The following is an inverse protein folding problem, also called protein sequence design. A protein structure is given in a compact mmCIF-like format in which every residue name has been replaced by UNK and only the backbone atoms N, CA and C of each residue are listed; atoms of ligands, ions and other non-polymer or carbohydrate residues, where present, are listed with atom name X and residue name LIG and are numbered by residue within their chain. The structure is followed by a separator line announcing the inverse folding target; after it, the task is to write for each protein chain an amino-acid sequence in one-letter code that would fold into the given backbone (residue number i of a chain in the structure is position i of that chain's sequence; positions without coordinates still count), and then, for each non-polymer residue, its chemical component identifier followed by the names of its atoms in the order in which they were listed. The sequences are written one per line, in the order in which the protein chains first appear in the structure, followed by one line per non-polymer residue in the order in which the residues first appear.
data_IF_834380973824
#
_entry.id   IF_834380973824
#
_cell.length_a   1.000
_cell.length_b   1.000
_cell.length_c   1.000
_cell.angle_alpha   90.00
_cell.angle_beta   90.00
_cell.angle_gamma   90.00
#
_symmetry.space_group_name_H-M   'P 1'
#
loop_
_entity.id
_entity.type
_entity.pdbx_description
1 polymer ?
#
# COMPACT_ATOMS: atom_id res chain seq x y z
N UNK A 1 -33.13 -15.64 76.23
CA UNK A 1 -34.51 -15.11 75.75
C UNK A 1 -34.73 -15.03 73.98
N UNK A 2 -35.14 -16.08 73.62
CA UNK A 2 -36.32 -16.45 73.60
C UNK A 2 -36.77 -15.57 71.90
N UNK A 3 -36.59 -16.67 70.50
CA UNK A 3 -37.68 -16.24 69.78
C UNK A 3 -38.79 -16.11 70.02
N UNK A 4 -39.91 -15.79 69.34
CA UNK A 4 -40.06 -16.18 67.74
C UNK A 4 -40.48 -15.07 66.85
N UNK A 5 -40.97 -14.51 65.54
CA UNK A 5 -42.26 -15.29 64.79
C UNK A 5 -42.54 -14.90 63.49
N UNK A 6 -42.01 -16.47 62.64
CA UNK A 6 -42.85 -15.82 60.68
C UNK A 6 -44.52 -15.40 61.12
N UNK A 7 -44.89 -14.82 59.84
CA UNK A 7 -46.18 -15.09 59.19
C UNK A 7 -45.87 -14.28 57.90
N UNK A 8 -46.15 -15.04 56.93
CA UNK A 8 -46.55 -14.95 55.22
C UNK A 8 -48.08 -14.26 55.28
N UNK A 9 -48.49 -13.26 54.72
CA UNK A 9 -49.36 -14.28 53.49
C UNK A 9 -49.13 -13.36 51.90
N UNK A 10 -49.18 -13.78 50.78
CA UNK A 10 -49.22 -13.62 49.53
C UNK A 10 -49.59 -12.26 49.33
N UNK A 11 -49.00 -11.79 47.90
CA UNK A 11 -50.14 -10.62 47.61
C UNK A 11 -49.37 -10.96 46.21
N UNK A 12 -49.64 -11.12 44.77
CA UNK A 12 -49.88 -10.69 43.48
C UNK A 12 -49.16 -9.76 43.03
N UNK A 13 -48.43 -8.87 42.30
CA UNK A 13 -48.10 -8.75 41.17
C UNK A 13 -46.73 -8.67 40.26
N UNK A 14 -47.46 -9.26 39.04
CA UNK A 14 -47.29 -9.63 37.49
C UNK A 14 -46.95 -8.42 37.05
N UNK A 15 -44.91 -7.96 36.46
CA UNK A 15 -45.13 -6.71 35.88
C UNK A 15 -44.01 -7.13 34.58
N UNK A 16 -44.21 -7.77 33.79
CA UNK A 16 -43.37 -7.68 32.06
C UNK A 16 -41.98 -7.46 31.96
N UNK A 17 -41.50 -8.64 32.01
CA UNK A 17 -40.29 -8.60 31.07
C UNK A 17 -40.59 -9.49 29.84
N UNK A 18 -41.05 -8.62 28.56
CA UNK A 18 -41.06 -9.79 27.20
C UNK A 18 -40.05 -9.77 26.73
N UNK A 19 -39.05 -10.70 26.78
CA UNK A 19 -38.02 -11.38 25.72
C UNK A 19 -38.86 -11.12 24.32
N UNK A 20 -38.57 -9.97 23.14
CA UNK A 20 -39.09 -10.46 21.92
C UNK A 20 -37.69 -11.54 21.38
N UNK A 21 -37.55 -12.28 21.50
CA UNK A 21 -37.07 -13.24 21.01
C UNK A 21 -38.02 -13.82 19.68
N UNK A 22 -37.77 -13.01 18.41
CA UNK A 22 -39.12 -13.20 17.19
C UNK A 22 -38.47 -14.38 16.90
N UNK A 23 -40.01 -15.40 17.31
CA UNK A 23 -39.97 -17.00 16.69
C UNK A 23 -40.46 -16.93 15.68
N UNK A 24 -39.94 -17.56 14.45
CA UNK A 24 -40.61 -17.55 13.07
C UNK A 24 -41.95 -18.14 13.54
N UNK A 25 -43.70 -17.97 13.30
CA UNK A 25 -44.27 -18.55 13.53
C UNK A 25 -44.41 -19.69 12.61
N UNK A 26 -44.96 -20.86 12.83
CA UNK A 26 -45.86 -21.92 12.40
C UNK A 26 -46.10 -21.59 10.72
N UNK A 27 -46.64 -20.65 10.26
CA UNK A 27 -46.80 -19.64 9.45
C UNK A 27 -45.59 -19.60 8.17
N UNK A 28 -45.01 -18.90 8.53
CA UNK A 28 -43.65 -19.17 8.34
C UNK A 28 -42.63 -20.15 8.34
N UNK A 29 -43.04 -21.44 9.11
CA UNK A 29 -42.34 -22.69 8.62
C UNK A 29 -43.21 -23.10 7.67
N UNK A 30 -44.12 -23.05 7.47
CA UNK A 30 -45.11 -23.88 6.70
C UNK A 30 -45.31 -23.14 5.01
N UNK A 31 -44.89 -21.91 4.94
CA UNK A 31 -44.68 -20.96 3.63
C UNK A 31 -43.47 -21.39 2.96
N UNK A 32 -42.10 -21.97 3.76
CA UNK A 32 -40.84 -22.07 3.70
C UNK A 32 -40.67 -23.54 3.03
N UNK A 33 -42.00 -24.31 3.75
CA UNK A 33 -42.08 -25.54 3.20
C UNK A 33 -42.25 -26.08 2.17
N UNK A 34 -43.50 -25.05 1.78
CA UNK A 34 -44.49 -24.91 0.43
C UNK A 34 -43.63 -24.92 -0.36
N UNK A 35 -42.70 -23.51 -0.33
CA UNK A 35 -42.14 -23.32 -1.10
C UNK A 35 -40.75 -24.37 -1.80
N UNK A 36 -40.34 -25.23 -0.66
CA UNK A 36 -38.87 -26.00 -1.57
C UNK A 36 -39.64 -26.86 -1.76
N UNK A 37 -41.14 -27.19 -2.13
CA UNK A 37 -41.67 -28.60 -2.68
C UNK A 37 -42.23 -27.98 -4.11
N UNK A 38 -42.22 -26.84 -4.86
CA UNK A 38 -42.96 -26.16 -5.89
C UNK A 38 -41.80 -25.60 -6.90
N UNK A 39 -40.29 -26.67 -6.69
CA UNK A 39 -39.54 -26.09 -7.88
C UNK A 39 -40.25 -26.42 -9.46
N UNK A 40 -40.96 -26.66 -9.89
CA UNK A 40 -41.74 -26.49 -11.27
C UNK A 40 -42.87 -26.12 -11.05
N UNK A 41 -43.29 -24.89 -11.19
CA UNK A 41 -44.49 -24.43 -11.58
C UNK A 41 -44.82 -23.77 -13.32
N UNK A 42 -43.70 -23.00 -13.69
CA UNK A 42 -43.75 -23.02 -14.66
C UNK A 42 -43.17 -23.65 -15.92
N UNK A 43 -44.19 -23.92 -17.04
CA UNK A 43 -43.56 -24.81 -18.33
C UNK A 43 -42.56 -23.78 -18.74
N UNK A 44 -41.61 -24.48 -19.32
CA UNK A 44 -40.79 -23.84 -20.06
C UNK A 44 -41.04 -22.56 -21.02
N UNK A 45 -42.45 -23.11 -21.53
CA UNK A 45 -43.09 -21.46 -22.33
C UNK A 45 -43.84 -20.36 -21.71
N UNK A 46 -43.92 -20.64 -19.84
CA UNK A 46 -44.45 -19.23 -18.97
C UNK A 46 -43.03 -19.24 -18.70
N UNK A 47 -41.93 -19.67 -18.87
CA UNK A 47 -40.50 -19.21 -18.44
C UNK A 47 -40.05 -18.61 -19.41
N UNK A 48 -40.09 -18.49 -21.14
CA UNK A 48 -39.90 -17.79 -22.32
C UNK A 48 -41.24 -16.24 -21.88
N UNK A 49 -41.93 -16.73 -21.51
CA UNK A 49 -42.91 -15.80 -21.65
C UNK A 49 -42.99 -14.52 -20.72
N UNK A 50 -42.16 -14.87 -19.69
CA UNK A 50 -41.65 -14.27 -18.10
C UNK A 50 -40.55 -13.76 -18.29
N UNK A 51 -39.59 -13.78 -18.86
CA UNK A 51 -38.09 -13.59 -19.47
C UNK A 51 -38.63 -12.19 -20.98
N UNK A 52 -39.49 -12.69 -21.70
CA UNK A 52 -39.94 -11.40 -22.94
C UNK A 52 -40.57 -11.00 -22.14
N UNK A 53 -41.37 -10.82 -20.89
CA UNK A 53 -41.89 -9.98 -20.44
C UNK A 53 -41.10 -9.22 -19.68
N UNK A 54 -40.09 -9.60 -19.03
CA UNK A 54 -38.83 -8.98 -18.31
C UNK A 54 -38.36 -8.02 -19.14
N UNK A 55 -37.75 -8.86 -20.58
CA UNK A 55 -37.10 -8.00 -21.44
C UNK A 55 -37.53 -6.56 -22.17
N UNK A 56 -39.44 -6.88 -22.36
CA UNK A 56 -39.92 -5.87 -22.81
C UNK A 56 -40.69 -4.62 -22.47
N UNK A 57 -40.26 -5.10 -20.38
CA UNK A 57 -40.38 -4.01 -19.23
C UNK A 57 -39.00 -3.56 -19.01
N UNK A 58 -38.10 -4.02 -19.33
CA UNK A 58 -36.92 -3.28 -19.54
C UNK A 58 -36.43 -3.26 -18.26
N UNK A 59 -36.58 -4.61 -17.39
CA UNK A 59 -36.50 -5.39 -16.19
C UNK A 59 -35.48 -6.19 -16.03
N UNK A 60 -34.61 -6.83 -17.66
CA UNK A 60 -33.53 -7.17 -17.72
C UNK A 60 -32.61 -7.06 -17.53
N UNK A 61 -32.42 -5.52 -18.14
CA UNK A 61 -30.71 -4.54 -18.18
C UNK A 61 -30.73 -4.48 -15.99
N UNK A 62 -29.58 -4.96 -16.03
CA UNK A 62 -29.23 -4.85 -14.79
C UNK A 62 -29.11 -3.02 -14.77
N UNK A 63 -29.80 -2.33 -13.94
CA UNK A 63 -29.74 -0.88 -13.74
C UNK A 63 -28.24 -0.35 -14.06
N UNK A 64 -27.63 0.19 -14.88
CA UNK A 64 -26.68 0.88 -14.80
C UNK A 64 -26.40 1.44 -13.78
N UNK A 65 -25.41 0.94 -12.66
CA UNK A 65 -25.01 1.71 -11.31
C UNK A 65 -24.79 3.13 -11.54
N UNK A 66 -25.63 3.99 -11.54
CA UNK A 66 -25.55 5.36 -11.33
C UNK A 66 -23.97 5.66 -10.88
N UNK A 67 -22.76 6.04 -11.56
CA UNK A 67 -21.72 6.35 -11.40
C UNK A 67 -21.49 7.05 -9.70
N UNK A 68 -21.25 6.33 -8.58
CA UNK A 68 -21.15 6.97 -7.39
C UNK A 68 -19.81 7.77 -7.23
N UNK A 69 -20.81 9.15 -6.83
CA UNK A 69 -19.82 10.35 -7.00
C UNK A 69 -18.31 10.12 -6.19
N UNK A 70 -17.40 10.78 -6.56
CA UNK A 70 -16.24 10.29 -6.36
C UNK A 70 -16.04 11.32 -5.19
N UNK A 71 -15.34 11.48 -4.01
CA UNK A 71 -15.51 12.07 -2.67
C UNK A 71 -13.98 11.81 -1.95
N UNK A 72 -13.62 12.98 -1.68
CA UNK A 72 -12.33 12.68 -0.29
C UNK A 72 -12.93 13.37 1.44
N UNK A 73 -13.23 12.09 1.74
CA UNK A 73 -13.35 12.62 2.95
C UNK A 73 -12.48 12.32 4.19
N UNK A 74 -12.73 13.78 5.22
CA UNK A 74 -11.28 13.63 5.59
C UNK A 74 -12.19 13.08 7.62
N UNK A 75 -11.02 12.66 8.00
CA UNK A 75 -11.35 12.24 9.46
C UNK A 75 -10.14 12.13 10.56
N UNK A 76 -10.33 12.70 11.73
CA UNK A 76 -9.54 12.18 12.77
C UNK A 76 -8.81 10.76 12.80
N UNK A 77 -7.63 10.58 12.89
CA UNK A 77 -7.04 9.37 13.63
C UNK A 77 -6.18 9.67 14.47
N UNK A 78 -5.30 10.29 15.17
CA UNK A 78 -5.06 10.01 16.53
C UNK A 78 -4.34 11.86 16.99
N UNK A 79 -3.44 11.58 17.55
CA UNK A 79 -3.03 12.99 17.94
C UNK A 79 -0.84 12.40 18.42
N UNK A 80 -0.54 13.39 18.14
CA UNK A 80 1.28 13.14 18.16
C UNK A 80 1.32 13.14 20.00
N UNK A 81 2.39 13.36 20.56
CA UNK A 81 2.90 13.36 21.95
C UNK A 81 2.42 14.92 21.81
N UNK A 82 2.86 16.02 21.26
CA UNK A 82 3.03 17.11 21.10
C UNK A 82 1.40 18.02 21.14
N UNK A 83 0.71 17.30 20.83
CA UNK A 83 -0.28 17.54 20.41
C UNK A 83 -0.66 17.74 18.94
N UNK A 84 -0.22 17.69 18.12
CA UNK A 84 -0.54 17.94 16.72
C UNK A 84 -1.52 16.82 16.42
N UNK A 85 -2.20 17.25 15.78
CA UNK A 85 -3.54 16.55 15.19
C UNK A 85 -3.57 15.94 13.76
N UNK A 86 -3.65 14.32 13.86
CA UNK A 86 -3.12 13.38 12.69
C UNK A 86 -4.66 13.25 12.49
N UNK A 87 -4.76 12.95 10.84
CA UNK A 87 -5.90 13.02 9.98
C UNK A 87 -5.61 11.99 8.71
N UNK A 88 -6.80 10.86 8.32
CA UNK A 88 -6.73 10.24 7.37
C UNK A 88 -8.11 10.78 6.16
N UNK A 89 -7.52 10.48 5.39
CA UNK A 89 -8.10 11.24 4.28
C UNK A 89 -8.22 9.63 2.92
N UNK A 90 -9.82 9.49 3.18
CA UNK A 90 -10.39 8.47 2.20
C UNK A 90 -11.16 9.52 0.81
N UNK A 91 -10.52 8.39 0.07
CA UNK A 91 -10.43 8.44 -1.63
C UNK A 91 -11.23 7.70 -2.22
N UNK A 92 -12.02 7.78 -2.85
CA UNK A 92 -13.31 6.72 -3.53
C UNK A 92 -13.70 7.16 -5.13
N UNK A 93 -13.34 6.23 -5.52
CA UNK A 93 -13.88 6.55 -6.94
C UNK A 93 -14.98 6.00 -7.75
N UNK A 94 -15.55 6.29 -8.52
CA UNK A 94 -16.52 6.22 -9.09
C UNK A 94 -17.00 4.49 -9.03
N UNK A 95 -15.48 3.45 -9.76
CA UNK A 95 -15.61 1.88 -9.68
C UNK A 95 -15.93 1.58 -7.89
N UNK A 96 -16.10 2.45 -6.87
CA UNK A 96 -15.96 1.87 -5.19
C UNK A 96 -14.36 1.43 -4.94
N UNK A 97 -13.40 1.51 -5.82
CA UNK A 97 -12.20 1.74 -5.35
C UNK A 97 -11.66 2.77 -4.24
N UNK A 98 -10.92 2.38 -3.16
CA UNK A 98 -10.92 3.63 -2.34
C UNK A 98 -9.23 3.14 -2.11
N UNK A 99 -8.78 4.30 -1.50
CA UNK A 99 -7.55 4.51 -0.83
C UNK A 99 -7.75 5.55 0.36
N UNK A 100 -6.92 4.55 1.82
CA UNK A 100 -7.05 5.63 2.56
C UNK A 100 -5.62 6.20 2.85
N UNK A 101 -5.47 7.65 2.78
CA UNK A 101 -4.13 8.36 3.23
C UNK A 101 -4.26 8.87 4.78
N UNK A 102 -2.67 8.86 5.15
CA UNK A 102 -2.38 9.71 6.35
C UNK A 102 -1.99 11.00 5.98
N UNK A 103 -2.18 11.69 6.67
CA UNK A 103 -1.16 13.02 6.99
C UNK A 103 0.00 12.79 8.01
N UNK A 104 0.39 11.90 8.49
CA UNK A 104 1.29 11.04 9.05
C UNK A 104 2.17 10.44 8.37
N UNK A 105 3.70 11.01 7.73
CA UNK A 105 4.12 10.37 6.79
C UNK A 105 3.85 10.43 5.53
N UNK A 106 2.74 11.32 5.12
CA UNK A 106 1.91 11.15 3.89
C UNK A 106 1.60 9.54 3.29
N UNK A 107 1.44 8.97 4.47
CA UNK A 107 1.36 6.83 4.11
C UNK A 107 -0.19 6.80 3.61
N UNK A 108 0.04 6.28 2.44
CA UNK A 108 -1.25 5.12 2.19
C UNK A 108 -1.42 3.83 3.62
N UNK A 109 -2.60 4.58 3.79
CA UNK A 109 -2.88 3.47 4.76
C UNK A 109 -3.45 1.79 4.10
N UNK A 110 -4.41 2.16 3.87
CA UNK A 110 -5.24 1.52 3.12
C UNK A 110 -5.55 1.51 1.70
N UNK A 111 -6.03 0.35 1.08
CA UNK A 111 -5.72 0.19 -0.33
C UNK A 111 -7.20 -1.01 -0.88
N UNK A 112 -8.44 -0.46 -0.58
CA UNK A 112 -9.34 -1.77 -1.10
C UNK A 112 -9.89 -1.83 -2.21
N UNK A 113 -9.27 -2.74 -2.89
CA UNK A 113 -9.42 -3.36 -4.03
C UNK A 113 -10.39 -4.14 -4.34
N UNK A 114 -10.92 -4.09 -5.84
CA UNK A 114 -12.20 -5.06 -6.01
C UNK A 114 -11.24 -6.34 -6.31
N UNK A 115 -11.58 -7.64 -6.37
CA UNK A 115 -11.25 -9.05 -6.85
C UNK A 115 -12.52 -9.28 -8.00
N UNK A 116 -12.23 -10.39 -8.73
CA UNK A 116 -12.88 -10.61 -9.86
C UNK A 116 -14.69 -10.69 -9.31
N UNK A 117 -15.01 -11.16 -8.68
CA UNK A 117 -16.13 -10.99 -8.00
C UNK A 117 -17.03 -9.78 -7.37
N UNK A 118 -15.76 -8.38 -7.55
CA UNK A 118 -16.78 -7.26 -7.37
C UNK A 118 -16.04 -7.04 -5.71
N UNK A 119 -15.65 -8.03 -4.73
CA UNK A 119 -15.18 -8.49 -3.27
C UNK A 119 -14.07 -7.38 -2.96
N UNK A 120 -14.22 -6.30 -2.41
CA UNK A 120 -13.01 -5.52 -1.77
C UNK A 120 -12.45 -5.72 -0.63
N UNK A 121 -10.97 -6.08 -0.82
CA UNK A 121 -10.21 -6.46 0.02
C UNK A 121 -9.14 -5.11 0.54
N UNK A 122 -8.76 -5.31 1.62
CA UNK A 122 -7.44 -3.81 1.47
C UNK A 122 -6.23 -4.72 0.98
N UNK A 123 -5.54 -4.11 0.10
CA UNK A 123 -4.27 -5.18 -0.48
C UNK A 123 -2.80 -4.30 0.56
N UNK A 124 -3.23 -3.57 1.01
CA UNK A 124 -1.82 -2.79 1.63
C UNK A 124 -1.84 -2.59 3.43
N UNK A 125 -0.85 -3.65 3.63
CA UNK A 125 -0.39 -3.42 5.35
C UNK A 125 -0.08 -2.75 5.82
N UNK A 126 -0.73 -2.40 7.26
CA UNK A 126 -0.63 -1.30 8.18
C UNK A 126 -1.29 -1.60 9.25
N UNK A 127 -1.42 -0.55 10.30
CA UNK A 127 -2.53 -0.60 11.47
C UNK A 127 -3.51 0.45 11.51
N UNK A 128 -4.24 -0.24 12.73
CA UNK A 128 -5.14 0.65 13.07
C UNK A 128 -5.45 1.80 13.27
N UNK A 129 -4.11 2.41 14.39
CA UNK A 129 -3.43 3.70 15.35
C UNK A 129 -2.47 4.29 14.79
N UNK A 130 -2.29 4.81 15.58
CA UNK A 130 -1.31 6.44 15.09
C UNK A 130 -0.09 5.54 15.83
N UNK A 131 -0.27 5.02 17.28
CA UNK A 131 1.01 4.72 17.69
C UNK A 131 1.47 3.72 17.47
N UNK A 132 1.04 2.75 17.03
CA UNK A 132 1.86 1.33 16.66
C UNK A 132 2.07 2.07 15.19
N UNK A 133 2.00 3.32 14.00
CA UNK A 133 2.76 3.46 13.32
C UNK A 133 3.66 4.52 13.47
N UNK A 134 4.01 5.27 14.36
CA UNK A 134 5.30 5.64 15.22
C UNK A 134 6.18 4.81 15.91
N UNK A 135 6.06 3.59 16.60
CA UNK A 135 6.33 2.85 17.41
C UNK A 135 7.10 1.49 16.74
N UNK A 136 6.30 1.23 15.86
CA UNK A 136 6.03 -0.32 15.60
C UNK A 136 6.20 -0.39 13.99
N UNK A 137 6.51 0.38 12.97
CA UNK A 137 6.49 0.59 11.78
C UNK A 137 7.30 0.66 10.99
N UNK A 138 7.54 -0.63 10.39
CA UNK A 138 9.13 -1.25 9.05
C UNK A 138 8.97 -0.24 8.08
N UNK A 139 8.54 1.04 8.50
CA UNK A 139 8.24 1.85 6.89
C UNK A 139 6.62 1.72 6.20
N UNK A 140 5.63 1.19 6.85
CA UNK A 140 4.20 1.02 6.14
C UNK A 140 3.58 2.24 5.48
N UNK A 141 3.95 2.20 4.33
CA UNK A 141 3.01 2.63 2.91
C UNK A 141 3.52 4.47 3.40
N UNK A 142 4.18 4.47 4.40
CA UNK A 142 5.06 5.73 4.24
C UNK A 142 5.83 6.24 2.84
N UNK A 143 6.10 7.64 2.67
CA UNK A 143 6.90 8.58 2.01
C UNK A 143 8.15 8.42 2.22
N UNK A 144 9.47 7.18 2.21
CA UNK A 144 10.42 7.43 2.67
C UNK A 144 11.16 8.99 1.74
N UNK A 145 12.16 9.63 2.66
CA UNK A 145 13.03 10.34 2.08
C UNK A 145 13.70 11.03 3.61
N UNK A 146 14.54 11.84 3.20
CA UNK A 146 15.29 13.05 2.10
C UNK A 146 15.70 11.62 0.51
N UNK A 147 16.44 10.34 1.77
CA UNK A 147 16.85 9.59 0.43
C UNK A 147 16.53 8.12 0.69
N UNK A 148 15.43 7.84 0.07
CA UNK A 148 14.92 6.34 0.03
C UNK A 148 16.15 5.23 -0.13
N UNK A 149 16.05 4.08 0.28
CA UNK A 149 16.95 3.48 0.15
C UNK A 149 18.41 3.43 1.56
N UNK A 150 19.68 2.86 0.88
CA UNK A 150 20.91 2.94 1.56
C UNK A 150 21.85 4.20 0.86
N UNK A 151 22.28 4.81 1.66
CA UNK A 151 23.55 5.29 1.12
C UNK A 151 25.07 4.55 1.72
N UNK A 152 25.96 4.72 1.61
CA UNK A 152 26.78 3.50 1.63
C UNK A 152 27.86 4.77 3.23
N UNK A 153 27.97 3.81 4.27
CA UNK A 153 28.38 3.97 5.78
C UNK A 153 27.84 5.26 6.17
N UNK A 154 26.90 5.97 5.45
CA UNK A 154 25.69 7.02 5.86
C UNK A 154 27.37 8.51 5.47
N UNK A 155 27.63 8.37 3.97
CA UNK A 155 28.76 8.96 3.91
C UNK A 155 28.18 9.73 2.27
N UNK A 156 28.32 10.79 2.43
CA UNK A 156 28.73 11.28 0.24
C UNK A 156 29.51 12.36 0.10
N UNK A 157 30.12 12.66 -0.91
CA UNK A 157 30.07 14.04 -1.80
C UNK A 157 29.55 14.50 -2.58
N UNK A 158 29.25 16.00 -2.30
CA UNK A 158 28.69 17.11 -3.44
C UNK A 158 29.02 18.18 -3.26
N UNK A 159 29.77 18.08 -4.51
CA UNK A 159 30.20 19.73 -5.00
C UNK A 159 31.52 19.62 -4.36
N UNK A 160 32.48 18.28 -3.80
CA UNK A 160 33.88 18.68 -3.36
C UNK A 160 33.91 18.54 -1.82
N UNK A 161 32.48 18.71 -1.41
CA UNK A 161 32.27 18.38 0.15
C UNK A 161 31.99 17.47 0.94
N UNK A 162 32.44 16.65 1.55
CA UNK A 162 31.76 15.47 2.62
C UNK A 162 30.98 16.27 3.28
N UNK A 163 29.54 15.05 2.89
CA UNK A 163 28.51 14.98 4.17
C UNK A 163 28.35 14.06 4.99
N UNK A 164 27.96 13.42 6.45
CA UNK A 164 27.81 12.44 6.90
C UNK A 164 26.48 12.53 7.54
N UNK A 165 25.72 11.70 7.11
CA UNK A 165 24.51 11.27 7.52
C UNK A 165 24.33 10.36 8.42
N UNK A 166 22.61 10.12 9.65
CA UNK A 166 22.58 8.55 10.45
C UNK A 166 23.09 7.86 9.55
N UNK A 167 23.63 6.41 10.27
CA UNK A 167 23.99 5.22 10.49
C UNK A 167 22.96 4.73 11.04
N UNK A 168 22.06 4.56 10.30
CA UNK A 168 21.10 4.29 11.22
C UNK A 168 20.74 2.34 10.96
N UNK A 169 21.55 2.32 9.46
CA UNK A 169 21.31 0.72 9.51
C UNK A 169 22.43 0.41 9.20
N UNK A 170 23.51 0.44 10.50
CA UNK A 170 24.60 -0.08 10.76
C UNK A 170 25.69 -1.13 9.61
N UNK A 171 26.62 -0.59 8.62
CA UNK A 171 27.22 0.53 9.00
C UNK A 171 26.79 1.91 8.34
N UNK A 172 25.37 1.86 7.81
CA UNK A 172 24.86 2.61 6.26
C UNK A 172 23.55 3.10 6.90
N UNK A 173 23.32 4.65 6.07
CA UNK A 173 22.18 5.36 6.42
C UNK A 173 21.43 4.54 5.78
N UNK A 174 19.96 4.71 6.11
CA UNK A 174 19.05 4.32 5.16
C UNK A 174 17.61 4.72 5.54
N UNK A 175 16.92 5.34 4.21
CA UNK A 175 15.63 5.87 4.15
C UNK A 175 15.35 6.98 4.75
N UNK A 176 16.39 7.71 4.93
CA UNK A 176 16.50 9.43 5.25
C UNK A 176 16.90 9.28 6.82
N UNK A 177 17.14 8.44 7.44
CA UNK A 177 17.91 8.61 9.05
C UNK A 177 17.33 7.98 10.15
N UNK A 178 17.52 8.75 11.31
CA UNK A 178 17.32 7.94 12.47
C UNK A 178 15.22 8.62 12.55
N UNK A 179 14.94 9.91 12.32
CA UNK A 179 13.49 10.43 11.66
C UNK A 179 13.53 11.59 10.23
N UNK A 180 13.44 10.30 9.70
CA UNK A 180 13.19 10.08 8.03
C UNK A 180 11.73 10.90 7.97
N UNK A 181 11.64 11.66 6.35
CA UNK A 181 9.90 11.34 6.03
C UNK A 181 8.85 11.00 6.23
N UNK A 182 8.89 9.56 6.75
CA UNK A 182 7.49 9.18 7.22
C UNK A 182 7.30 9.30 8.87
N UNK A 183 8.22 10.02 10.00
CA UNK A 183 7.89 10.08 10.94
C UNK A 183 7.36 11.54 11.39
N UNK A 184 7.07 12.48 9.82
CA UNK A 184 6.87 13.57 10.14
C UNK A 184 5.36 13.72 9.87
N UNK A 185 4.25 14.61 10.55
CA UNK A 185 2.68 15.30 9.89
C UNK A 185 3.18 16.00 9.04
N UNK A 186 2.66 15.95 8.02
CA UNK A 186 2.64 16.86 6.53
C UNK A 186 1.66 17.76 6.58
N UNK A 187 1.50 18.75 6.41
CA UNK A 187 0.38 19.13 5.86
C UNK A 187 -0.16 19.02 4.19
N UNK A 188 -1.82 18.92 4.76
CA UNK A 188 -2.26 18.35 3.78
C UNK A 188 -3.18 19.03 3.24
N UNK A 189 -3.71 19.09 1.80
CA UNK A 189 -4.59 20.02 1.08
C UNK A 189 -5.59 18.72 0.32
N UNK A 190 -6.85 19.25 0.21
CA UNK A 190 -7.59 18.18 -0.38
C UNK A 190 -7.83 19.29 -1.63
N UNK A 191 -7.81 18.39 -3.23
CA UNK A 191 -8.16 19.19 -4.50
C UNK A 191 -9.62 19.49 -4.34
N UNK A 192 -9.78 20.38 -4.91
CA UNK A 192 -11.48 21.49 -5.26
C UNK A 192 -12.16 20.50 -6.23
N UNK A 193 -10.98 19.62 -7.76
CA UNK A 193 -11.72 19.32 -8.98
C UNK A 193 -11.39 18.10 -8.80
N UNK A 194 -10.69 17.32 -8.21
CA UNK A 194 -10.00 15.90 -8.40
C UNK A 194 -10.44 15.18 -6.67
N UNK A 195 -10.19 13.49 -6.97
CA UNK A 195 -9.75 12.85 -5.90
C UNK A 195 -8.91 12.61 -5.74
N UNK A 196 -8.19 13.31 -5.29
CA UNK A 196 -7.07 14.00 -4.47
C UNK A 196 -6.29 14.74 -3.33
N UNK A 197 -5.06 14.30 -2.81
CA UNK A 197 -4.97 15.06 -1.81
C UNK A 197 -3.32 15.00 -1.72
N UNK A 198 -2.56 16.64 -1.91
CA UNK A 198 -1.22 16.84 -1.75
C UNK A 198 -1.16 17.34 -0.46
N UNK A 199 0.22 16.36 0.12
CA UNK A 199 1.12 16.43 1.32
C UNK A 199 1.47 17.44 1.11
N UNK A 200 2.13 18.27 1.84
CA UNK A 200 3.41 18.92 1.65
C UNK A 200 4.28 19.42 3.08
N UNK A 201 5.58 19.52 3.34
CA UNK A 201 6.74 19.01 4.17
C UNK A 201 7.51 20.11 3.92
N UNK A 202 8.35 21.03 4.69
CA UNK A 202 9.46 21.59 4.98
C UNK A 202 10.25 20.83 5.87
N UNK A 203 11.51 20.74 4.76
CA UNK A 203 12.69 19.86 5.61
C UNK A 203 14.02 21.12 5.79
N UNK A 204 14.23 21.23 6.64
CA UNK A 204 14.77 22.65 7.20
C UNK A 204 16.73 22.25 6.91
N UNK A 205 17.48 22.86 6.24
CA UNK A 205 18.83 22.84 6.18
C UNK A 205 19.23 21.98 7.07
N UNK A 206 20.00 20.96 6.87
CA UNK A 206 20.95 20.39 7.65
C UNK A 206 19.96 18.96 8.47
N UNK A 207 18.81 18.70 8.55
CA UNK A 207 18.05 17.88 9.03
C UNK A 207 18.66 16.48 8.61
N UNK A 208 18.58 15.61 9.29
CA UNK A 208 19.64 14.31 9.36
C UNK A 208 21.15 14.31 8.75
N UNK A 209 21.45 15.25 8.83
CA UNK A 209 22.64 15.95 7.82
C UNK A 209 22.55 16.13 6.44
N UNK A 210 21.32 16.30 5.89
CA UNK A 210 21.05 17.01 4.48
C UNK A 210 21.20 18.52 4.34
N UNK A 211 22.11 18.91 3.10
CA UNK A 211 22.31 20.60 3.13
C UNK A 211 20.93 20.39 2.40
N UNK A 212 20.77 22.21 2.80
CA UNK A 212 19.69 22.98 1.80
C UNK A 212 18.50 22.67 2.70
N UNK A 213 17.16 23.96 2.73
CA UNK A 213 16.17 23.55 3.06
C UNK A 213 15.67 23.14 1.66
N UNK A 214 14.35 22.44 2.05
CA UNK A 214 13.71 21.52 1.05
C UNK A 214 12.28 21.98 1.05
N UNK A 215 11.60 22.38 0.07
CA UNK A 215 10.04 21.83 -0.02
C UNK A 215 9.58 21.02 -0.46
N UNK A 216 9.15 19.87 -0.28
CA UNK A 216 8.62 18.75 -0.74
C UNK A 216 7.12 18.70 -0.96
N UNK A 217 6.76 18.10 -1.71
CA UNK A 217 4.75 17.99 -2.41
C UNK A 217 5.05 16.35 -2.68
N UNK A 218 3.80 15.32 -1.95
CA UNK A 218 3.22 14.21 -2.42
C UNK A 218 1.88 14.53 -2.80
N UNK A 219 1.54 14.14 -3.92
CA UNK A 219 0.03 14.36 -4.50
C UNK A 219 -0.45 12.85 -4.44
N UNK A 220 -1.55 12.33 -4.26
CA UNK A 220 -2.31 10.98 -4.49
C UNK A 220 -3.17 11.57 -5.24
N UNK A 221 -3.52 11.25 -6.24
CA UNK A 221 -4.73 11.11 -7.19
C UNK A 221 -5.26 9.77 -7.11
N UNK A 222 -6.77 9.13 -7.50
CA UNK A 222 -7.44 8.46 -7.15
C UNK A 222 -8.24 8.67 -8.36
N UNK A 223 -7.71 7.73 -10.06
CA UNK A 223 -8.38 8.04 -10.30
C UNK A 223 -10.09 7.07 -10.95
N UNK A 224 -10.61 7.78 -12.20
CA UNK A 224 -11.44 6.36 -12.46
C UNK A 224 -11.47 5.28 -13.11
N UNK A 225 -10.30 4.99 -13.32
CA UNK A 225 -9.66 3.84 -14.36
C UNK A 225 -9.12 2.74 -13.00
N UNK A 226 -9.10 2.91 -12.08
CA UNK A 226 -8.80 2.60 -10.83
C UNK A 226 -6.96 2.79 -10.57
N UNK A 227 -6.62 3.81 -10.91
CA UNK A 227 -5.37 4.21 -10.85
C UNK A 227 -5.22 4.76 -9.66
N UNK A 228 -4.06 4.35 -8.66
CA UNK A 228 -3.35 5.45 -7.61
C UNK A 228 -2.38 5.83 -8.29
N UNK A 229 -2.23 7.35 -8.58
CA UNK A 229 -0.83 7.94 -9.24
C UNK A 229 -0.50 8.55 -8.09
N UNK A 230 0.91 8.77 -7.47
CA UNK A 230 1.61 9.79 -7.01
C UNK A 230 2.63 10.09 -7.57
N UNK A 231 2.50 11.51 -7.29
CA UNK A 231 3.04 12.64 -7.72
C UNK A 231 4.25 13.20 -6.60
N UNK A 232 5.65 13.28 -7.08
CA UNK A 232 6.46 13.90 -6.11
C UNK A 232 6.96 15.19 -6.98
N UNK A 233 6.74 16.38 -6.04
CA UNK A 233 7.56 17.54 -6.73
C UNK A 233 8.60 17.88 -5.22
N UNK A 234 9.56 18.52 -5.66
CA UNK A 234 10.97 19.08 -4.40
C UNK A 234 11.33 20.13 -5.14
N UNK A 235 11.56 21.36 -4.61
CA UNK A 235 12.31 22.38 -4.11
C UNK A 235 13.24 22.84 -3.73
N UNK A 236 14.66 23.27 -3.36
CA UNK A 236 15.72 23.61 -2.77
C UNK A 236 16.47 25.20 -2.65
N UNK A 237 17.05 25.46 -1.81
CA UNK A 237 17.86 26.41 -2.12
C UNK A 237 19.29 26.47 -1.60
N UNK A 238 19.71 25.17 -1.50
CA UNK A 238 21.31 24.60 -1.98
C UNK A 238 21.31 23.30 -2.44
N UNK A 239 22.42 23.29 -3.26
CA UNK A 239 22.38 21.84 -4.03
C UNK A 239 22.46 20.83 -2.68
N UNK A 240 21.36 19.52 -3.02
CA UNK A 240 21.28 18.31 -1.93
C UNK A 240 21.20 17.54 -3.09
N UNK A 241 20.92 16.07 -2.27
CA UNK A 241 20.62 14.51 -2.79
C UNK A 241 19.09 14.43 -2.51
N UNK A 242 18.38 14.13 -3.15
CA UNK A 242 17.01 13.70 -3.41
C UNK A 242 16.86 12.08 -4.11
N UNK A 243 16.11 11.48 -3.30
CA UNK A 243 15.38 10.49 -4.02
C UNK A 243 14.46 10.01 -2.75
N UNK A 244 12.95 10.10 -3.54
CA UNK A 244 11.57 9.96 -2.80
C UNK A 244 11.17 8.52 -3.15
N UNK A 245 10.09 7.59 -2.41
CA UNK A 245 9.57 6.71 -2.98
C UNK A 245 8.86 6.34 -1.58
N UNK A 246 7.38 5.66 -1.86
CA UNK A 246 6.52 5.24 -1.13
C UNK A 246 7.05 3.54 -0.77
N UNK A 247 6.92 3.48 0.04
CA UNK A 247 6.82 2.13 0.89
C UNK A 247 5.62 1.36 1.29
N UNK A 248 5.00 1.23 0.33
CA UNK A 248 3.66 0.35 0.94
C UNK A 248 4.22 -1.27 0.47
N UNK A 249 3.90 -1.75 1.89
CA UNK A 249 3.90 -3.19 1.47
C UNK A 249 2.19 -3.31 0.89
N UNK A 250 2.28 -4.62 -0.15
CA UNK A 250 1.50 -5.05 -1.03
C UNK A 250 1.32 -6.48 -0.42
N UNK A 251 -0.14 -6.97 0.24
CA UNK A 251 -0.42 -8.53 -0.40
C UNK A 251 -2.26 -8.39 -1.05
N UNK A 252 -1.80 -8.84 -2.42
CA UNK A 252 -3.24 -8.88 -3.20
C UNK A 252 -3.93 -9.46 -2.89
N UNK A 253 -4.10 -11.02 -2.19
CA UNK A 253 -4.67 -11.65 -1.61
C UNK A 253 -5.64 -10.93 -0.14
N UNK A 254 -5.09 -10.11 0.30
CA UNK A 254 -5.30 -9.15 1.10
C UNK A 254 -4.41 -8.93 1.90
N UNK A 255 -4.17 -7.78 3.19
CA UNK A 255 -3.45 -7.69 3.91
C UNK A 255 -3.16 -8.74 5.05
N UNK A 256 -4.14 -9.68 5.57
CA UNK A 256 -4.63 -10.48 6.53
C UNK A 256 -3.45 -11.73 5.43
N UNK A 257 -3.36 -12.01 4.58
CA UNK A 257 -2.74 -13.49 4.23
C UNK A 257 -1.51 -13.93 4.57
N UNK A 258 -1.61 -14.91 4.90
CA UNK A 258 -0.10 -15.05 5.68
C UNK A 258 1.29 -14.80 4.80
N UNK A 259 1.05 -14.97 3.08
CA UNK A 259 1.84 -15.36 2.29
C UNK A 259 2.07 -14.40 1.13
N UNK A 260 3.04 -14.04 0.54
CA UNK A 260 3.24 -13.34 -0.72
C UNK A 260 3.60 -14.64 -1.88
N UNK A 261 3.97 -15.58 -1.29
CA UNK A 261 4.78 -16.46 -2.07
C UNK A 261 4.06 -16.81 -3.66
N UNK A 262 2.85 -16.93 -3.58
CA UNK A 262 1.99 -17.74 -4.36
C UNK A 262 1.50 -16.41 -5.62
N UNK A 263 2.14 -15.19 -5.19
CA UNK A 263 1.90 -14.39 -6.38
C UNK A 263 2.80 -14.37 -7.64
N UNK A 264 2.36 -13.86 -8.65
CA UNK A 264 3.23 -14.21 -10.04
C UNK A 264 3.72 -12.63 -10.21
N UNK A 265 4.92 -12.47 -10.41
CA UNK A 265 5.51 -10.96 -10.43
C UNK A 265 6.28 -11.18 -11.77
N UNK A 266 6.02 -9.91 -12.46
CA UNK A 266 6.78 -9.71 -14.01
C UNK A 266 7.65 -8.58 -13.37
N UNK A 267 8.67 -8.19 -13.81
CA UNK A 267 9.88 -7.21 -13.82
C UNK A 267 10.60 -7.03 -15.04
N UNK A 268 9.84 -5.99 -15.91
CA UNK A 268 10.48 -6.33 -17.75
C UNK A 268 12.19 -6.01 -17.85
N UNK A 269 12.54 -5.04 -16.80
CA UNK A 269 13.80 -4.94 -16.75
C UNK A 269 14.83 -6.12 -16.90
N UNK A 270 15.81 -6.47 -17.75
CA UNK A 270 16.72 -7.17 -18.24
C UNK A 270 17.82 -7.33 -17.39
N UNK A 271 18.33 -6.32 -16.20
CA UNK A 271 19.70 -5.71 -15.23
C UNK A 271 18.75 -5.97 -14.25
N UNK A 272 19.40 -5.84 -12.51
CA UNK A 272 19.20 -5.59 -11.15
C UNK A 272 20.23 -5.16 -10.22
N UNK A 273 20.38 -4.46 -9.49
CA UNK A 273 21.71 -3.76 -8.76
C UNK A 273 22.01 -4.86 -8.24
N UNK A 274 23.24 -5.34 -7.77
CA UNK A 274 23.85 -6.31 -7.53
C UNK A 274 24.22 -5.55 -5.94
N UNK A 275 24.53 -6.33 -5.00
CA UNK A 275 24.84 -5.44 -3.74
C UNK A 275 25.87 -6.25 -3.06
N UNK A 276 26.81 -5.85 -2.34
CA UNK A 276 27.40 -6.49 -1.06
C UNK A 276 26.79 -6.87 0.23
N UNK A 277 27.12 -7.80 0.75
CA UNK A 277 26.45 -8.44 2.12
C UNK A 277 26.07 -7.07 3.30
N UNK A 278 25.93 -5.89 2.80
CA UNK A 278 25.60 -4.95 3.63
C UNK A 278 24.65 -4.18 2.75
N UNK A 279 24.52 -4.74 1.47
CA UNK A 279 23.07 -4.16 0.73
C UNK A 279 23.11 -2.69 0.15
N UNK A 280 24.95 -2.73 0.02
CA UNK A 280 24.77 -1.33 -1.09
C UNK A 280 25.35 -2.17 -2.83
N UNK A 281 25.09 -1.60 -3.47
CA UNK A 281 25.18 -1.62 -4.67
C UNK A 281 26.83 -2.21 -5.34
N UNK A 282 26.89 -2.94 -5.84
CA UNK A 282 28.57 -2.95 -6.58
C UNK A 282 28.16 -2.86 -7.83
N UNK A 283 27.43 -3.49 -8.65
CA UNK A 283 26.97 -4.05 -9.92
C UNK A 283 26.03 -3.48 -10.67
N UNK A 284 25.57 -3.33 -12.32
CA UNK A 284 24.49 -3.62 -12.52
C UNK A 284 25.05 -5.52 -13.12
N UNK A 285 23.87 -6.32 -12.78
CA UNK A 285 24.06 -7.71 -13.51
C UNK A 285 22.55 -8.19 -14.00
N UNK A 286 23.17 -9.03 -15.09
CA UNK A 286 22.18 -9.21 -15.97
C UNK A 286 20.72 -10.33 -15.52
N UNK A 287 19.98 -10.10 -14.94
CA UNK A 287 19.03 -11.28 -15.00
C UNK A 287 18.95 -12.63 -15.14
N UNK A 288 19.31 -12.72 -16.81
CA UNK A 288 19.32 -13.91 -17.69
C UNK A 288 20.15 -15.30 -16.99
N UNK A 289 19.18 -16.29 -16.50
CA UNK A 289 19.75 -17.66 -16.03
C UNK A 289 20.05 -17.34 -14.49
N UNK A 290 19.90 -16.51 -13.53
CA UNK A 290 20.01 -16.24 -12.16
C UNK A 290 17.93 -16.60 -11.46
N UNK A 291 17.85 -16.31 -10.50
CA UNK A 291 17.50 -16.43 -9.62
C UNK A 291 16.45 -14.78 -9.44
N UNK A 292 16.63 -14.01 -10.55
CA UNK A 292 16.34 -12.29 -10.90
C UNK A 292 15.33 -12.46 -11.96
N UNK A 293 15.49 -13.34 -12.90
CA UNK A 293 14.78 -13.34 -13.87
C UNK A 293 13.23 -13.43 -13.73
N UNK A 294 12.78 -12.00 -13.76
CA UNK A 294 11.07 -12.17 -13.53
C UNK A 294 10.45 -11.56 -15.24
N UNK A 295 11.43 -11.44 -15.90
CA UNK A 295 10.61 -11.18 -17.65
C UNK A 295 9.06 -11.76 -17.82
N UNK A 296 9.25 -12.55 -17.16
CA UNK A 296 8.18 -13.82 -17.48
C UNK A 296 7.24 -13.75 -16.20
N UNK A 297 5.89 -13.95 -16.01
CA UNK A 297 5.05 -14.31 -15.01
C UNK A 297 5.85 -15.66 -14.03
N UNK A 298 6.05 -14.94 -12.91
CA UNK A 298 6.90 -15.72 -12.15
C UNK A 298 6.20 -16.09 -10.65
N UNK A 299 5.76 -17.37 -10.40
CA UNK A 299 5.71 -17.44 -9.21
C UNK A 299 7.07 -16.81 -7.91
N UNK A 300 6.80 -15.67 -6.83
CA UNK A 300 7.72 -15.15 -5.79
C UNK A 300 8.43 -16.24 -5.00
N UNK A 301 7.43 -17.42 -4.48
CA UNK A 301 7.96 -18.64 -3.75
C UNK A 301 9.13 -19.38 -5.02
N UNK A 302 9.14 -19.61 -6.49
CA UNK A 302 10.03 -20.63 -6.97
C UNK A 302 11.22 -20.50 -6.88
N UNK A 303 11.74 -19.48 -6.71
CA UNK A 303 13.68 -19.00 -6.36
C UNK A 303 14.10 -18.39 -6.00
N UNK A 304 12.91 -18.26 -4.49
CA UNK A 304 13.27 -17.23 -3.00
C UNK A 304 14.62 -17.17 -2.25
N UNK A 305 14.63 -18.97 -2.28
CA UNK A 305 16.09 -19.73 -1.43
C UNK A 305 16.71 -20.14 -2.38
N UNK A 306 17.14 -19.69 -3.72
CA UNK A 306 18.15 -20.28 -4.81
C UNK A 306 19.32 -20.20 -4.10
N UNK A 307 20.28 -21.08 -4.00
CA UNK A 307 22.02 -20.91 -3.76
C UNK A 307 22.67 -19.91 -4.34
N UNK A 308 22.10 -18.91 -4.22
CA UNK A 308 22.38 -17.47 -4.97
C UNK A 308 23.62 -16.33 -4.26
N UNK A 309 24.39 -15.62 -4.32
CA UNK A 309 24.82 -14.47 -3.49
C UNK A 309 24.02 -13.80 -3.26
N UNK A 310 23.27 -13.17 -3.85
CA UNK A 310 22.22 -11.78 -3.81
C UNK A 310 21.22 -12.71 -3.12
N UNK A 311 20.71 -13.75 -3.32
CA UNK A 311 19.37 -14.03 -2.20
C UNK A 311 19.70 -14.16 -1.13
N UNK A 312 20.83 -14.58 -0.83
CA UNK A 312 21.68 -14.97 1.01
C UNK A 312 21.44 -13.18 1.06
N UNK A 313 22.35 -12.39 0.43
CA UNK A 313 22.12 -11.27 1.16
C UNK A 313 21.11 -10.65 1.36
N UNK A 314 19.89 -10.62 0.35
CA UNK A 314 18.66 -9.79 0.50
C UNK A 314 17.78 -11.10 1.61
N UNK A 315 18.29 -11.99 1.97
CA UNK A 315 17.15 -12.83 2.93
C UNK A 315 16.00 -13.33 1.98
N UNK A 316 16.33 -13.22 0.36
CA UNK A 316 15.37 -13.34 -0.38
C UNK A 316 15.67 -12.15 -1.55
N UNK A 317 14.25 -11.75 -1.94
CA UNK A 317 14.78 -10.47 -2.64
C UNK A 317 14.50 -9.08 -1.70
N UNK A 318 15.96 -8.21 -2.34
CA UNK A 318 15.53 -7.04 -1.42
C UNK A 318 16.82 -5.96 -2.27
N UNK A 319 16.31 -6.00 -3.82
CA UNK A 319 17.07 -5.20 -4.65
C UNK A 319 16.46 -5.14 -6.30
N UNK A 320 17.08 -3.74 -6.57
CA UNK A 320 16.62 -3.17 -7.73
C UNK A 320 16.33 -3.65 -8.53
N UNK A 321 15.48 -3.84 -9.58
CA UNK A 321 15.57 -3.97 -11.19
C UNK A 321 15.11 -2.98 -12.10
N UNK A 322 16.29 -2.56 -12.88
CA UNK A 322 16.59 -1.56 -13.84
C UNK A 322 14.84 -1.45 -14.66
N UNK A 323 14.43 -0.52 -14.55
CA UNK A 323 13.04 -0.18 -15.66
C UNK A 323 13.81 -0.33 -16.73
N UNK A 324 13.34 -1.51 -17.70
CA UNK A 324 13.12 -1.24 -18.95
C UNK A 324 12.30 -0.12 -19.49
N UNK A 325 12.99 0.92 -20.81
CA UNK A 325 12.23 2.06 -21.06
C UNK A 325 12.32 2.18 -22.61
N UNK A 326 11.29 1.59 -23.17
CA UNK A 326 11.37 2.08 -24.97
C UNK A 326 10.91 3.22 -25.23
N UNK A 327 10.81 4.69 -24.56
CA UNK A 327 10.29 5.69 -24.82
C UNK A 327 10.01 6.90 -23.99
N UNK A 328 9.93 7.90 -24.17
CA UNK A 328 9.62 8.68 -23.23
C UNK A 328 8.39 8.92 -22.68
N UNK A 329 7.60 9.35 -21.57
CA UNK A 329 6.68 9.43 -20.75
C UNK A 329 7.29 7.97 -19.39
N UNK A 330 5.83 7.55 -19.01
CA UNK A 330 5.93 6.49 -17.73
C UNK A 330 6.32 4.92 -18.67
N UNK A 331 7.36 4.78 -17.97
CA UNK A 331 7.60 2.93 -18.16
C UNK A 331 6.90 2.06 -17.02
N UNK A 332 6.37 0.29 -18.10
CA UNK A 332 5.74 -0.59 -17.28
C UNK A 332 7.12 -0.86 -16.13
N UNK A 333 6.97 -0.74 -15.13
CA UNK A 333 8.12 -1.52 -14.36
C UNK A 333 7.63 -3.04 -13.51
N UNK A 334 6.56 -3.02 -13.36
CA UNK A 334 6.18 -4.37 -12.86
C UNK A 334 4.69 -4.58 -13.08
N UNK A 335 4.24 -5.79 -12.86
CA UNK A 335 2.98 -6.48 -12.76
C UNK A 335 2.80 -7.60 -11.87
N UNK A 336 1.88 -7.17 -10.65
CA UNK A 336 2.27 -8.31 -9.43
C UNK A 336 0.78 -8.77 -9.73
N UNK A 337 -0.13 -9.85 -9.71
CA UNK A 337 -0.91 -10.94 -9.76
C UNK A 337 -1.14 -11.87 -8.51
N UNK A 338 -2.61 -11.94 -8.07
CA UNK A 338 -2.57 -12.91 -7.38
C UNK A 338 -3.73 -13.67 -8.05
N UNK A 339 -3.18 -14.76 -8.36
CA UNK A 339 -4.18 -15.68 -9.22
C UNK A 339 -5.53 -16.34 -8.30
N UNK A 340 -5.68 -15.49 -6.98
CA UNK A 340 -6.50 -16.66 -5.98
C UNK A 340 -7.79 -15.71 -6.44
N UNK A 341 -7.44 -14.66 -5.82
CA UNK A 341 -8.38 -13.45 -6.26
C UNK A 341 -8.90 -13.31 -7.64
N UNK A 342 -7.74 -12.98 -8.64
CA UNK A 342 -7.40 -12.29 -9.73
C UNK A 342 -7.47 -10.96 -9.58
N UNK A 343 -6.71 -10.42 -8.61
CA UNK A 343 -6.53 -8.91 -8.31
C UNK A 343 -4.96 -8.70 -8.98
N UNK A 344 -4.77 -7.72 -10.25
CA UNK A 344 -3.49 -7.64 -10.92
C UNK A 344 -3.78 -5.99 -10.41
N UNK A 345 -2.10 -5.64 -10.60
CA UNK A 345 -1.63 -4.53 -10.03
C UNK A 345 -0.05 -4.28 -10.90
N UNK A 346 -0.39 -3.16 -11.74
CA UNK A 346 0.44 -2.93 -13.10
C UNK A 346 1.28 -1.51 -12.41
N UNK A 347 2.55 -1.61 -12.44
CA UNK A 347 3.33 -0.03 -11.84
C UNK A 347 3.64 0.73 -12.99
N UNK A 348 3.62 2.15 -13.80
CA UNK A 348 4.13 2.96 -14.25
C UNK A 348 4.77 3.76 -13.52
N UNK A 349 6.13 4.33 -14.36
CA UNK A 349 7.19 5.06 -13.39
C UNK A 349 7.75 5.97 -14.34
N UNK A 350 8.09 7.14 -13.66
CA UNK A 350 9.74 7.43 -14.70
C UNK A 350 11.18 7.65 -13.69
N UNK A 351 11.07 6.64 -12.90
CA UNK A 351 11.92 5.83 -12.43
C UNK A 351 13.07 4.60 -13.39
N UNK A 352 14.28 5.36 -12.50
CA UNK A 352 15.24 4.30 -13.45
C UNK A 352 14.58 2.62 -12.85
N UNK A 353 14.76 2.45 -11.33
CA UNK A 353 15.00 1.43 -11.01
C UNK A 353 13.13 1.28 -9.85
N UNK A 354 13.18 0.03 -9.86
CA UNK A 354 12.58 -0.52 -9.23
C UNK A 354 12.79 -1.28 -7.82
N UNK A 355 12.50 -1.23 -6.35
CA UNK A 355 12.79 -2.07 -5.74
C UNK A 355 12.04 -3.04 -4.92
N UNK A 356 12.57 -4.38 -5.68
CA UNK A 356 11.36 -5.39 -5.25
C UNK A 356 12.08 -6.10 -3.71
N UNK A 357 11.15 -5.74 -2.85
CA UNK A 357 11.44 -6.40 -1.24
C UNK A 357 10.46 -7.01 -0.38
N UNK A 358 10.74 -8.33 -0.58
CA UNK A 358 9.82 -9.67 -0.18
C UNK A 358 9.42 -9.93 1.47
N UNK A 359 9.66 -8.11 2.18
CA UNK A 359 9.02 -8.20 3.44
C UNK A 359 10.13 -9.32 4.49
N UNK A 360 11.37 -9.63 4.02
CA UNK A 360 11.60 -10.43 4.49
C UNK A 360 12.17 -10.38 6.19
N UNK A 361 12.08 -8.86 6.71
CA UNK A 361 12.32 -8.69 8.24
C UNK A 361 10.64 -8.88 8.99
N UNK A 362 9.48 -9.01 8.03
CA UNK A 362 9.01 -9.50 9.11
C UNK A 362 8.47 -10.80 9.45
N UNK A 363 7.74 -10.94 10.69
CA UNK A 363 6.90 -10.28 11.54
C UNK A 363 7.87 -8.38 12.48
N UNK A 364 9.16 -8.92 12.40
CA UNK A 364 10.05 -7.99 13.39
C UNK A 364 8.97 -8.12 14.89
N UNK A 365 9.33 -6.70 15.15
CA UNK A 365 8.47 -6.91 16.38
C UNK A 365 6.88 -6.22 16.25
N UNK A 366 6.23 -6.86 15.24
CA UNK A 366 4.76 -6.56 14.74
C UNK A 366 4.07 -7.94 15.48
N UNK A 367 3.77 -7.81 16.10
CA UNK A 367 2.52 -8.95 16.96
C UNK A 367 0.73 -8.69 16.31
N UNK A 368 0.74 -7.97 15.57
CA UNK A 368 -0.74 -7.43 15.35
C UNK A 368 -0.77 -6.14 14.53
N UNK A 369 -1.29 -6.24 13.01
CA UNK A 369 -1.64 -5.46 12.29
C UNK A 369 -2.90 -4.98 11.96
N UNK A 370 -3.48 -4.50 10.91
CA UNK A 370 -4.44 -4.23 11.01
C UNK A 370 -5.78 -5.43 10.90
N UNK A 371 -7.25 -4.52 12.01
CA UNK A 371 -7.72 -5.80 12.04
C UNK A 371 -7.76 -6.92 13.14
N UNK A 372 -6.33 -6.72 13.80
CA UNK A 372 -5.92 -7.83 14.20
C UNK A 372 -5.39 -9.08 13.86
N UNK A 373 -4.84 -8.55 12.59
CA UNK A 373 -4.20 -9.77 11.39
C UNK A 373 -2.99 -9.79 11.92
N UNK A 374 -1.82 -10.64 11.73
CA UNK A 374 -0.52 -11.10 11.90
C UNK A 374 -0.27 -10.71 10.56
N UNK A 375 1.27 -9.87 10.66
CA UNK A 375 2.18 -10.03 9.39
C UNK A 375 3.56 -10.91 9.59
N UNK A 376 3.00 -12.15 8.88
CA UNK A 376 4.44 -12.97 9.28
C UNK A 376 5.23 -13.01 8.93
N UNK A 377 6.50 -13.82 8.78
CA UNK A 377 7.46 -13.82 7.63
C UNK A 377 6.95 -13.82 5.93
N UNK A 378 7.63 -12.87 5.22
CA UNK A 378 7.11 -12.81 3.59
C UNK A 378 5.39 -12.38 3.24
N UNK A 379 4.55 -12.00 4.11
CA UNK A 379 3.00 -11.66 3.92
C UNK A 379 2.50 -10.46 3.40
N UNK A 380 4.18 -10.03 2.98
CA UNK A 380 3.96 -8.43 2.55
C UNK A 380 5.21 -8.20 1.22
N UNK A 381 4.94 -7.55 0.72
CA UNK A 381 6.42 -7.10 -0.29
C UNK A 381 6.19 -5.41 -0.77
N UNK A 382 6.88 -5.11 -1.13
CA UNK A 382 7.33 -3.94 -1.95
C UNK A 382 7.44 -3.87 -3.01
N UNK A 383 6.98 -2.51 -3.92
CA UNK A 383 7.72 -2.28 -5.08
C UNK A 383 7.98 -0.59 -5.17
N UNK A 384 9.27 -0.54 -5.04
CA UNK A 384 9.52 1.02 -4.84
C UNK A 384 10.24 1.66 -5.67
N UNK A 385 9.60 2.72 -6.52
CA UNK A 385 10.22 2.95 -7.86
C UNK A 385 11.10 4.52 -7.56
N UNK A 386 12.19 4.24 -7.85
CA UNK A 386 13.36 5.47 -7.41
C UNK A 386 14.34 5.83 -8.32
N UNK A 387 15.54 5.95 -7.77
CA UNK A 387 16.92 6.07 -8.69
C UNK A 387 17.44 4.71 -7.93
N UNK A 388 18.51 4.32 -8.26
CA UNK A 388 19.60 3.64 -7.49
C UNK A 388 20.15 4.21 -5.74
N UNK A 389 19.72 2.81 -4.86
CA UNK A 389 20.62 2.76 -3.57
C UNK A 389 21.95 3.32 -4.04
N UNK A 390 22.03 4.14 -2.85
CA UNK A 390 23.58 4.70 -2.60
C UNK A 390 24.22 5.70 -4.08
N UNK A 391 23.07 5.96 -5.42
CA UNK A 391 23.50 7.07 -6.21
C UNK A 391 24.19 8.22 -5.92
N UNK A 392 24.20 8.86 -4.87
CA UNK A 392 25.21 10.03 -4.11
C UNK A 392 26.75 9.66 -4.63
N UNK A 393 26.86 8.50 -4.25
CA UNK A 393 28.56 8.08 -4.40
C UNK A 393 28.88 7.33 -6.19
N UNK A 394 27.89 7.62 -6.57
CA UNK A 394 27.64 7.10 -8.14
C UNK A 394 27.43 7.77 -8.82
N UNK A 395 28.01 9.02 -9.00
CA UNK A 395 27.53 10.23 -9.75
C UNK A 395 28.06 10.00 -10.82
N UNK A 396 27.65 10.49 -12.37
CA UNK A 396 28.20 10.30 -13.55
C UNK A 396 29.18 9.03 -13.89
N UNK A 397 28.64 7.66 -12.93
CA UNK A 397 28.54 6.57 -13.70
C UNK A 397 27.53 6.29 -14.60
N UNK A 398 28.02 5.19 -15.73
CA UNK A 398 27.15 5.07 -16.84
C UNK A 398 26.25 4.02 -16.23
N UNK A 399 25.00 4.43 -16.91
CA UNK A 399 23.47 3.79 -16.02
C UNK A 399 23.03 4.36 -14.96
N UNK A 400 23.39 5.30 -14.26
CA UNK A 400 23.29 5.88 -12.54
C UNK A 400 22.68 7.34 -12.52
N UNK A 401 21.67 7.35 -12.90
CA UNK A 401 20.56 8.60 -12.88
C UNK A 401 20.95 9.49 -11.65
N UNK A 402 21.19 10.70 -12.15
CA UNK A 402 22.12 11.81 -10.92
C UNK A 402 20.56 12.00 -10.09
N UNK A 403 20.95 12.11 -8.82
CA UNK A 403 20.31 12.07 -8.14
C UNK A 403 20.11 13.62 -7.13
N UNK A 404 20.98 14.35 -7.82
CA UNK A 404 21.36 15.97 -7.37
C UNK A 404 20.25 16.69 -7.67
N UNK A 405 19.88 17.65 -6.31
CA UNK A 405 18.79 18.74 -6.90
C UNK A 405 19.68 20.08 -6.56
N UNK A 406 19.56 21.02 -7.42
CA UNK A 406 20.27 22.17 -6.97
C UNK A 406 19.36 23.70 -7.26
N UNK A 407 19.44 24.41 -6.49
CA UNK A 407 18.45 25.70 -7.05
C UNK A 407 18.18 26.01 -7.99
N UNK A 408 16.65 25.86 -8.20
CA UNK A 408 16.17 26.65 -9.47
C UNK A 408 15.27 25.57 -10.30
N UNK A 409 16.01 24.05 -10.15
CA UNK A 409 15.45 22.61 -10.75
C UNK A 409 14.18 22.52 -9.65
N UNK A 410 13.26 21.60 -10.16
CA UNK A 410 11.75 20.97 -9.99
C UNK A 410 12.39 19.17 -9.73
N UNK A 411 12.55 18.97 -9.06
CA UNK A 411 12.15 17.46 -8.76
C UNK A 411 11.04 16.99 -8.80
N UNK A 412 11.01 15.84 -9.67
CA UNK A 412 9.87 15.16 -10.51
C UNK A 412 9.74 14.05 -10.07
N UNK A 413 9.13 13.33 -9.75
CA UNK A 413 8.79 12.14 -9.67
C UNK A 413 7.49 11.45 -9.65
N UNK A 414 6.63 10.63 -10.70
CA UNK A 414 5.79 10.39 -10.84
C UNK A 414 5.45 8.61 -11.04
N UNK A 415 4.48 8.34 -10.31
CA UNK A 415 4.42 6.28 -10.23
C UNK A 415 2.87 6.13 -9.96
N UNK A 416 2.36 5.43 -10.97
CA UNK A 416 0.85 4.78 -11.23
C UNK A 416 0.64 3.22 -10.51
N UNK A 417 0.13 3.32 -9.96
CA UNK A 417 -0.36 1.58 -9.02
C UNK A 417 -1.90 1.49 -10.24
N UNK A 418 -2.07 0.78 -11.00
CA UNK A 418 -2.95 0.57 -11.77
C UNK A 418 -3.53 -1.16 -11.69
N UNK A 419 -4.92 -0.76 -10.89
CA UNK A 419 -5.67 -1.86 -10.50
C UNK A 419 -6.59 -2.26 -11.68
N UNK A 420 -6.80 -3.67 -11.83
CA UNK A 420 -7.77 -4.53 -12.24
C UNK A 420 -8.05 -5.92 -11.24
N UNK A 421 -9.18 -6.60 -12.06
CA UNK A 421 -9.34 -8.16 -11.73
C UNK A 421 -9.68 -8.90 -13.09
N UNK A 422 -8.66 -9.69 -13.32
CA UNK A 422 -8.82 -11.12 -13.70
C UNK A 422 -9.90 -11.96 -13.85
#
# INVERSE_FOLDING_TARGET
MNFPRMLFPALTLSALLLQTSCTISEVGQKTKDGLGKSASFLSSNTKKAYHKGKDALGLSKKAEAKPKPMTVAKKAFGKMPDGTKVSLYVLTNANGMQATLLDYGATVKDLMVPDRNGDLANVSLGFDNLKDYREKSPYFGCTAGRYANRIAKGLFTLDGKQYKLAANNDPNHLHGGDRGFDKYVWKARVSETDTAVTFTRRSPDGEEGYPGNLTCKVTYTLTNKNELKVEYEATTDKPTVLNLTNHTYFNLAGEGDPTILDHELTLPGDKYVATDKTNIPTSLDDVSGTPFDFRKPTLIGKRIEADHPQIKFGKGYDHTWVVKRDGEGLAHAATLRDPGSGRVMEIHTDQPGIQFYTGNYLPGDITVGQGGKPYPFRSGLCLETQVFPDSPNHQGEEGWKSCVLRPGETYVHVTVHKFRAD
#
